data_IF_955603293074
#
_entry.id   IF_955603293074
#
_cell.length_a   1.000
_cell.length_b   1.000
_cell.length_c   1.000
_cell.angle_alpha   90.00
_cell.angle_beta   90.00
_cell.angle_gamma   90.00
#
_symmetry.space_group_name_H-M   'P 1'
#
loop_
_entity.id
_entity.type
_entity.pdbx_description
1 polymer ?
#
# COMPACT_ATOMS: atom_id res chain seq x y z
N UNK A 1 19.10 -10.86 17.35
CA UNK A 1 19.46 -9.69 18.53
C UNK A 1 19.90 -8.65 18.36
N UNK A 2 21.59 -8.55 17.76
CA UNK A 2 21.90 -7.26 17.61
C UNK A 2 21.30 -6.64 16.36
N UNK A 3 21.33 -6.72 14.94
CA UNK A 3 20.46 -6.93 13.89
C UNK A 3 18.93 -6.14 14.07
N UNK A 4 18.05 -6.56 15.10
CA UNK A 4 17.42 -6.27 15.16
C UNK A 4 17.16 -4.73 16.05
N UNK A 5 18.37 -4.60 16.95
CA UNK A 5 18.29 -3.26 18.21
C UNK A 5 18.93 -2.13 17.03
N UNK A 6 20.09 -2.64 15.92
CA UNK A 6 20.46 -1.63 15.18
C UNK A 6 19.22 -1.32 14.38
N UNK A 7 18.24 -1.87 14.39
CA UNK A 7 17.07 -1.07 13.32
C UNK A 7 16.09 -0.56 13.71
N UNK A 8 16.15 -0.52 15.28
CA UNK A 8 14.84 -0.48 16.25
C UNK A 8 14.13 -1.21 15.97
N UNK A 9 13.57 -2.58 15.73
CA UNK A 9 13.02 -3.06 14.82
C UNK A 9 11.74 -3.79 15.97
N UNK A 10 11.35 -2.92 17.04
CA UNK A 10 10.62 -3.61 17.98
C UNK A 10 9.07 -3.91 18.16
N UNK A 11 8.84 -2.72 17.35
CA UNK A 11 7.39 -2.30 17.15
C UNK A 11 7.12 -2.33 15.59
N UNK A 12 6.01 -3.23 15.32
CA UNK A 12 5.52 -3.13 12.92
C UNK A 12 5.48 -1.62 13.16
N UNK A 13 4.96 -0.36 13.96
CA UNK A 13 5.11 0.89 13.30
C UNK A 13 6.18 1.48 13.04
N UNK A 14 7.58 0.92 13.72
CA UNK A 14 8.51 2.13 14.19
C UNK A 14 9.27 1.18 12.76
N UNK A 15 9.07 0.08 12.09
CA UNK A 15 9.72 -0.46 10.41
C UNK A 15 9.26 0.53 9.73
N UNK A 16 7.81 0.71 9.31
CA UNK A 16 7.49 2.31 8.19
C UNK A 16 7.63 2.89 8.62
N UNK A 17 8.27 3.57 9.65
CA UNK A 17 9.09 4.77 9.75
C UNK A 17 10.13 5.07 9.31
N UNK A 18 10.79 4.28 9.51
CA UNK A 18 12.67 3.85 9.14
C UNK A 18 12.66 3.75 7.69
N UNK A 19 11.67 3.03 7.06
CA UNK A 19 12.18 3.07 5.75
C UNK A 19 12.00 4.77 4.58
N UNK A 20 11.56 5.47 5.18
CA UNK A 20 11.27 7.24 4.74
C UNK A 20 10.47 7.00 3.63
N UNK A 21 9.19 5.91 3.47
CA UNK A 21 9.15 6.41 1.90
C UNK A 21 8.54 7.72 1.83
N UNK A 22 9.15 7.73 0.52
CA UNK A 22 8.25 9.42 -0.11
C UNK A 22 7.46 9.29 -0.08
N UNK A 23 6.73 10.01 0.04
CA UNK A 23 4.81 10.11 -0.39
C UNK A 23 4.71 9.68 -1.94
N UNK A 24 4.96 9.64 -2.90
CA UNK A 24 5.36 8.79 -4.36
C UNK A 24 4.96 7.14 -3.95
N UNK A 25 6.29 7.07 -3.09
CA UNK A 25 6.44 5.61 -3.25
C UNK A 25 5.00 4.68 -2.41
N UNK A 26 4.70 5.44 -1.03
CA UNK A 26 3.46 5.37 -0.32
C UNK A 26 2.30 4.67 -0.98
N UNK A 27 1.89 5.66 -2.45
CA UNK A 27 0.83 5.91 -3.36
C UNK A 27 1.22 4.26 -4.05
N UNK A 28 2.30 3.83 -4.45
CA UNK A 28 2.27 2.72 -5.19
C UNK A 28 1.50 1.62 -5.05
N UNK A 29 1.26 1.17 -3.79
CA UNK A 29 0.52 0.17 -2.99
C UNK A 29 -1.00 0.73 -3.49
N UNK A 30 -1.31 1.94 -2.84
CA UNK A 30 -3.16 1.98 -3.24
C UNK A 30 -3.52 1.90 -4.63
N UNK A 31 -2.50 2.65 -5.51
CA UNK A 31 -2.64 2.67 -7.18
C UNK A 31 -2.78 0.79 -7.31
N UNK A 32 -1.82 0.29 -7.17
CA UNK A 32 -1.86 -1.41 -8.02
C UNK A 32 -3.08 -2.03 -7.16
N UNK A 33 -3.44 -1.60 -6.14
CA UNK A 33 -4.80 -2.05 -5.67
C UNK A 33 -5.89 -1.75 -6.83
N UNK A 34 -6.41 -0.14 -6.54
CA UNK A 34 -7.28 0.23 -7.50
C UNK A 34 -7.12 -0.47 -8.75
N UNK A 35 -5.83 -0.59 -9.48
CA UNK A 35 -5.80 -1.26 -10.80
C UNK A 35 -5.95 -2.54 -10.81
N UNK A 36 -6.23 -3.40 -9.87
CA UNK A 36 -6.99 -4.72 -9.82
C UNK A 36 -8.40 -4.52 -9.73
N UNK A 37 -9.14 -3.78 -9.12
CA UNK A 37 -10.64 -3.06 -8.62
C UNK A 37 -10.92 -2.76 -10.64
N UNK A 38 -9.97 -2.34 -11.25
CA UNK A 38 -10.72 -2.09 -13.04
C UNK A 38 -11.43 -1.19 -12.59
N UNK A 39 -10.53 0.17 -12.40
CA UNK A 39 -11.53 1.38 -13.34
C UNK A 39 -10.85 1.87 -14.25
N UNK A 40 -11.95 2.41 -15.34
CA UNK A 40 -11.60 3.10 -16.46
C UNK A 40 -10.21 3.50 -17.28
N UNK A 41 -9.35 4.60 -15.76
CA UNK A 41 -7.98 4.60 -16.56
C UNK A 41 -7.22 3.41 -16.10
N UNK A 42 -7.35 2.26 -15.80
CA UNK A 42 -6.29 1.30 -15.01
C UNK A 42 -6.50 -0.17 -15.90
N UNK A 43 -5.42 -0.71 -16.32
CA UNK A 43 -5.19 -1.86 -16.91
C UNK A 43 -6.28 -2.60 -16.81
N UNK A 44 -6.42 -3.07 -15.60
CA UNK A 44 -7.44 -4.40 -15.21
C UNK A 44 -9.12 -4.12 -15.30
N UNK A 45 -9.10 -2.90 -16.32
CA UNK A 45 -10.52 -2.63 -16.95
C UNK A 45 -10.47 -3.94 -17.88
N UNK A 46 -9.66 -3.74 -18.76
CA UNK A 46 -9.66 -4.45 -20.43
C UNK A 46 -10.09 -5.58 -19.99
N UNK A 47 -9.72 -6.54 -19.25
CA UNK A 47 -9.85 -7.81 -19.11
C UNK A 47 -11.33 -8.28 -18.79
N UNK A 48 -12.18 -7.31 -17.41
CA UNK A 48 -12.91 -7.42 -17.45
C UNK A 48 -13.91 -6.99 -18.26
N UNK A 49 -13.62 -5.78 -19.03
CA UNK A 49 -15.02 -5.36 -20.02
C UNK A 49 -14.70 -6.53 -21.49
N UNK A 50 -13.61 -7.03 -21.76
CA UNK A 50 -13.92 -8.38 -22.74
C UNK A 50 -14.84 -9.44 -21.94
N UNK A 51 -14.60 -9.81 -20.97
CA UNK A 51 -14.97 -10.49 -20.27
C UNK A 51 -16.67 -10.59 -20.24
N UNK A 52 -17.31 -9.29 -19.80
CA UNK A 52 -18.53 -8.71 -20.00
C UNK A 52 -18.97 -8.87 -21.39
N UNK A 53 -17.92 -8.38 -22.61
CA UNK A 53 -18.53 -8.35 -23.77
C UNK A 53 -18.74 -9.97 -24.10
N UNK A 54 -17.88 -10.80 -24.15
CA UNK A 54 -18.36 -12.25 -24.38
C UNK A 54 -19.02 -12.73 -23.69
N UNK A 55 -19.75 -12.42 -22.47
CA UNK A 55 -20.68 -13.29 -21.69
C UNK A 55 -22.08 -12.81 -22.27
N UNK A 56 -22.00 -11.29 -22.75
CA UNK A 56 -23.35 -10.87 -23.52
C UNK A 56 -23.61 -11.24 -24.94
N UNK A 57 -22.66 -11.49 -25.57
CA UNK A 57 -22.63 -12.64 -26.67
C UNK A 57 -23.06 -13.65 -26.97
N UNK A 58 -22.87 -14.30 -25.54
CA UNK A 58 -23.04 -15.46 -25.05
C UNK A 58 -24.38 -15.77 -24.35
N UNK A 59 -24.96 -14.71 -24.17
CA UNK A 59 -26.05 -14.36 -23.72
C UNK A 59 -25.87 -14.97 -22.06
N UNK A 60 -25.16 -15.40 -21.38
CA UNK A 60 -25.04 -15.63 -19.83
C UNK A 60 -25.14 -14.84 -18.67
N UNK A 61 -26.45 -14.33 -18.86
CA UNK A 61 -27.16 -13.08 -17.84
C UNK A 61 -26.75 -13.19 -16.07
N UNK A 62 -26.96 -14.81 -15.96
CA UNK A 62 -26.90 -14.79 -14.58
C UNK A 62 -25.23 -14.78 -13.81
N UNK A 63 -24.05 -15.40 -14.70
CA UNK A 63 -23.25 -15.23 -14.51
C UNK A 63 -22.75 -13.80 -14.67
N UNK A 64 -22.95 -13.15 -15.75
CA UNK A 64 -22.93 -11.86 -15.71
C UNK A 64 -23.10 -10.89 -14.17
N UNK A 65 -24.64 -10.83 -13.68
CA UNK A 65 -24.60 -10.62 -12.62
C UNK A 65 -23.99 -10.59 -11.52
N UNK A 66 -23.43 -12.07 -11.10
CA UNK A 66 -22.49 -12.36 -9.77
C UNK A 66 -21.46 -11.56 -10.37
N UNK A 67 -21.02 -11.64 -11.24
CA UNK A 67 -19.56 -10.84 -11.60
C UNK A 67 -19.68 -9.21 -11.72
N UNK A 68 -20.61 -8.92 -11.92
CA UNK A 68 -21.03 -6.91 -11.60
C UNK A 68 -20.61 -7.36 -10.09
N UNK A 69 -21.66 -8.14 -9.36
CA UNK A 69 -21.87 -7.66 -7.70
C UNK A 69 -20.93 -7.61 -7.08
N UNK A 70 -19.94 -8.90 -7.82
CA UNK A 70 -18.46 -9.21 -6.91
C UNK A 70 -17.52 -8.10 -7.56
N UNK A 71 -17.41 -7.29 -8.70
CA UNK A 71 -16.83 -6.43 -9.02
C UNK A 71 -16.66 -5.17 -8.33
N UNK A 72 -18.17 -4.67 -7.53
CA UNK A 72 -18.69 -3.59 -7.23
C UNK A 72 -18.30 -4.09 -5.59
N UNK A 73 -18.37 -4.87 -4.87
CA UNK A 73 -17.59 -4.84 -3.23
C UNK A 73 -16.52 -5.16 -3.57
N UNK A 74 -15.93 -5.05 -4.22
CA UNK A 74 -14.20 -5.19 -4.41
C UNK A 74 -13.38 -3.47 -4.79
N UNK A 75 -14.43 -3.33 -5.89
CA UNK A 75 -14.03 -1.50 -5.64
C UNK A 75 -14.25 -1.01 -4.73
N UNK A 76 -15.62 -0.71 -4.39
CA UNK A 76 -16.13 -0.28 -2.40
C UNK A 76 -14.45 -0.68 -1.52
N UNK A 77 -14.07 -1.81 -1.38
CA UNK A 77 -13.32 -1.84 -0.21
C UNK A 77 -12.01 -1.11 -0.66
N UNK A 78 -11.68 -1.43 -2.10
CA UNK A 78 -10.00 -0.89 -2.41
C UNK A 78 -10.17 0.65 -2.63
N UNK A 79 -11.33 1.41 -2.55
CA UNK A 79 -11.57 3.12 -2.73
C UNK A 79 -11.08 3.33 -1.42
N UNK A 80 -11.86 2.71 0.15
CA UNK A 80 -11.99 2.80 1.28
C UNK A 80 -10.47 3.19 1.74
N UNK A 81 -9.81 1.86 1.47
CA UNK A 81 -8.25 1.35 1.59
C UNK A 81 -7.29 2.73 0.64
N UNK A 82 -7.56 3.37 -0.20
CA UNK A 82 -7.05 4.38 -0.98
C UNK A 82 -7.10 5.81 -0.34
N UNK A 83 -8.34 5.59 0.57
CA UNK A 83 -9.14 7.07 1.46
C UNK A 83 -8.14 7.20 2.80
N UNK A 84 -7.85 5.95 3.00
CA UNK A 84 -6.84 5.79 4.27
C UNK A 84 -5.71 6.60 4.24
N UNK A 85 -5.08 5.51 2.89
CA UNK A 85 -3.91 5.81 2.60
C UNK A 85 -3.47 7.49 2.68
N UNK A 86 -4.44 8.13 1.48
CA UNK A 86 -4.60 9.79 1.24
C UNK A 86 -4.72 10.58 2.60
N UNK A 87 -5.43 10.36 3.33
CA UNK A 87 -5.90 10.87 4.46
C UNK A 87 -4.68 11.01 5.83
N UNK A 88 -3.99 10.05 5.39
CA UNK A 88 -2.68 9.50 6.63
C UNK A 88 -1.01 9.33 5.44
N UNK A 89 -1.03 10.77 5.23
CA UNK A 89 0.82 10.50 4.40
C UNK A 89 1.14 10.84 5.58
N UNK A 90 2.41 9.71 5.61
CA UNK A 90 3.08 9.50 6.56
C UNK A 90 3.59 11.55 6.53
N UNK A 91 4.10 11.15 8.15
CA UNK A 91 4.49 12.49 8.15
C UNK A 91 5.86 13.29 7.59
N UNK A 92 5.94 14.09 6.77
CA UNK A 92 7.23 14.42 6.12
C UNK A 92 8.14 15.13 7.08
N UNK A 93 9.28 14.08 7.24
CA UNK A 93 10.43 14.76 8.04
C UNK A 93 10.79 15.86 8.33
N UNK A 94 9.80 16.68 9.14
CA UNK A 94 10.18 17.67 10.44
C UNK A 94 10.15 17.42 11.62
N UNK A 95 10.61 16.22 11.86
CA UNK A 95 10.72 15.72 13.18
C UNK A 95 12.18 15.08 13.24
N UNK A 96 12.80 14.76 12.37
CA UNK A 96 14.10 14.09 12.12
C UNK A 96 15.43 15.12 12.42
N UNK A 97 15.17 16.05 12.69
CA UNK A 97 16.82 17.13 12.94
C UNK A 97 16.29 17.18 14.77
N UNK A 98 15.70 15.83 15.54
CA UNK A 98 16.34 15.36 16.71
C UNK A 98 16.57 14.43 16.53
N UNK A 99 17.96 13.90 15.83
CA UNK A 99 18.40 12.94 16.41
C UNK A 99 19.88 13.14 17.70
N UNK A 100 19.49 13.27 18.94
CA UNK A 100 20.59 13.32 19.90
C UNK A 100 21.61 12.38 19.58
N UNK A 101 23.48 13.31 19.18
CA UNK A 101 23.76 12.39 18.65
C UNK A 101 24.09 10.85 19.82
N UNK A 102 24.49 9.70 19.26
CA UNK A 102 24.87 8.65 20.24
C UNK A 102 25.74 9.30 21.25
N UNK A 103 26.06 9.29 21.98
CA UNK A 103 27.51 8.94 23.09
C UNK A 103 28.47 8.70 22.83
N UNK A 104 29.54 8.98 21.70
CA UNK A 104 30.48 8.48 21.58
C UNK A 104 31.19 7.13 22.68
N UNK A 105 31.10 7.14 23.78
CA UNK A 105 31.32 6.29 24.85
C UNK A 105 30.71 4.97 24.77
N UNK A 106 29.66 4.94 23.80
CA UNK A 106 28.84 3.35 23.78
C UNK A 106 29.46 2.66 22.95
N UNK A 107 30.10 3.32 21.62
CA UNK A 107 30.79 2.63 20.85
C UNK A 107 32.51 2.41 21.14
N UNK A 108 33.04 2.85 21.92
CA UNK A 108 34.09 2.54 22.92
C UNK A 108 33.54 1.09 23.44
N UNK A 109 32.14 0.74 24.19
CA UNK A 109 32.45 -0.51 24.98
C UNK A 109 31.97 -1.39 23.64
N UNK A 110 31.76 -1.52 22.65
CA UNK A 110 31.84 -2.77 21.52
C UNK A 110 32.86 -3.08 21.05
N UNK A 111 33.94 -2.06 21.74
CA UNK A 111 35.44 -2.58 20.78
C UNK A 111 36.23 -3.31 21.44
N UNK A 112 35.98 -2.47 23.22
CA UNK A 112 36.79 -3.36 24.22
C UNK A 112 35.91 -4.19 24.61
#
# INVERSE_FOLDING_TARGET
VLLFNSMQAYHISKTIYHFNPSYSSMLILPFSLLSLGGLPPFSGFVPKWMMIQLMISTNLIFPLFILLMSALITLYFYIRIFNMFMLNPLPSLNGVLYIPLPNMNIFLYYIY
#
